data_IF_791202752464
#
_entry.id   IF_791202752464
#
_cell.length_a   1.000
_cell.length_b   1.000
_cell.length_c   1.000
_cell.angle_alpha   90.00
_cell.angle_beta   90.00
_cell.angle_gamma   90.00
#
_symmetry.space_group_name_H-M   'P 1'
#
loop_
_entity.id
_entity.type
_entity.pdbx_description
1 polymer ?
#
# COMPACT_ATOMS: atom_id res chain seq x y z
N UNK A 1 2.28 -11.19 1.13
CA UNK A 1 2.06 -10.05 0.08
C UNK A 1 2.17 -10.46 -1.32
N UNK A 2 1.04 -9.79 -2.06
CA UNK A 2 0.90 -10.10 -3.86
C UNK A 2 2.05 -8.86 -4.34
N UNK A 3 2.35 -8.90 -5.15
CA UNK A 3 3.05 -8.22 -5.58
C UNK A 3 1.36 -7.30 -6.61
N UNK A 4 1.51 -6.30 -6.97
CA UNK A 4 0.91 -5.35 -7.64
C UNK A 4 -0.09 -6.08 -8.75
N UNK A 5 1.16 -6.60 -9.87
CA UNK A 5 0.50 -7.37 -10.85
C UNK A 5 -0.41 -8.59 -11.02
N UNK A 6 0.68 -9.20 -9.42
CA UNK A 6 -0.74 -10.25 -8.88
C UNK A 6 -2.11 -10.01 -8.87
N UNK A 7 -2.25 -8.91 -7.87
CA UNK A 7 -3.14 -8.39 -7.75
C UNK A 7 -4.12 -7.84 -8.96
N UNK A 8 -3.47 -7.28 -9.72
CA UNK A 8 -4.29 -7.07 -11.14
C UNK A 8 -4.68 -8.75 -11.77
N UNK A 9 -4.32 -9.23 -11.40
CA UNK A 9 -4.30 -10.37 -12.40
C UNK A 9 -5.61 -11.11 -11.84
N UNK A 10 -5.24 -11.33 -10.34
CA UNK A 10 -6.84 -11.44 -9.88
C UNK A 10 -8.09 -10.74 -9.69
N UNK A 11 -8.15 -9.53 -10.29
CA UNK A 11 -9.44 -8.86 -10.84
C UNK A 11 -10.57 -9.45 -11.34
N UNK A 12 -10.19 -10.40 -12.06
CA UNK A 12 -11.50 -11.20 -12.52
C UNK A 12 -12.23 -11.89 -11.96
N UNK A 13 -11.33 -12.38 -10.96
CA UNK A 13 -12.12 -12.72 -9.90
C UNK A 13 -13.29 -11.96 -8.83
N UNK A 14 -12.84 -10.76 -8.58
CA UNK A 14 -13.31 -9.89 -7.81
C UNK A 14 -14.12 -8.83 -8.13
N UNK A 15 -14.02 -8.53 -10.02
CA UNK A 15 -14.84 -7.43 -10.23
C UNK A 15 -16.21 -7.56 -10.52
N UNK A 16 -16.85 -9.14 -11.34
CA UNK A 16 -17.65 -9.87 -11.76
C UNK A 16 -18.89 -9.88 -10.64
N UNK A 17 -18.02 -9.69 -9.34
CA UNK A 17 -18.94 -9.88 -7.51
C UNK A 17 -19.67 -8.22 -7.72
N UNK A 18 -18.96 -6.57 -8.58
CA UNK A 18 -19.41 -5.60 -8.59
C UNK A 18 -18.98 -5.11 -6.81
N UNK A 19 -18.00 -5.62 -6.11
CA UNK A 19 -17.68 -4.44 -4.65
C UNK A 19 -18.72 -3.22 -4.35
N UNK A 20 -18.92 -3.16 -3.39
CA UNK A 20 -19.24 -1.64 -3.09
C UNK A 20 -18.48 -1.29 -2.38
N UNK A 21 -17.82 -1.55 -1.99
CA UNK A 21 -15.77 -0.72 -1.61
C UNK A 21 -15.08 -2.37 -1.88
N UNK A 22 -13.94 -1.24 -2.45
CA UNK A 22 -12.38 -2.10 -2.30
C UNK A 22 -11.18 -1.26 -2.12
N UNK A 23 -10.24 -2.04 -0.86
CA UNK A 23 -9.55 -1.60 -0.37
C UNK A 23 -8.31 -1.89 -0.70
N UNK A 24 -7.57 -1.00 -1.36
CA UNK A 24 -5.68 -1.72 -2.26
C UNK A 24 -4.61 -1.23 -1.77
N UNK A 25 -3.95 -2.38 -1.13
CA UNK A 25 -2.44 -2.20 -0.51
C UNK A 25 -1.54 -3.37 -1.26
N UNK A 26 -0.70 -2.24 -1.53
CA UNK A 26 0.61 -3.02 -2.81
C UNK A 26 1.65 -2.35 -3.12
N UNK A 27 2.59 -3.00 -3.23
CA UNK A 27 3.89 -2.03 -3.84
C UNK A 27 5.18 -2.81 -2.93
N UNK A 28 5.34 -2.97 -1.57
CA UNK A 28 6.71 -3.87 -0.89
C UNK A 28 7.11 -4.47 -1.07
N UNK A 29 6.08 -5.72 -1.63
CA UNK A 29 7.01 -6.94 -2.75
C UNK A 29 7.48 -6.36 -3.51
N UNK A 30 7.03 -5.27 -4.60
CA UNK A 30 7.63 -5.16 -5.83
C UNK A 30 8.65 -4.48 -5.55
N UNK A 31 9.10 -3.90 -4.42
CA UNK A 31 10.39 -3.16 -4.29
C UNK A 31 11.70 -4.28 -3.62
N UNK A 32 10.67 -5.20 -3.14
CA UNK A 32 12.15 -6.12 -2.75
C UNK A 32 12.36 -6.98 -3.57
N UNK A 33 11.35 -6.60 -5.21
CA UNK A 33 12.03 -7.38 -6.50
C UNK A 33 12.43 -6.14 -7.70
N UNK A 34 13.70 -5.17 -6.69
CA UNK A 34 14.08 -4.10 -7.51
C UNK A 34 13.16 -3.10 -8.57
N UNK A 35 12.10 -3.24 -8.10
CA UNK A 35 11.24 -2.70 -9.44
C UNK A 35 11.21 -1.17 -8.91
N UNK A 36 11.24 0.24 -9.96
CA UNK A 36 11.65 1.08 -9.28
C UNK A 36 10.13 1.96 -8.83
N UNK A 37 10.47 2.85 -8.04
CA UNK A 37 9.41 3.62 -7.63
C UNK A 37 8.34 3.76 -8.62
N UNK A 38 8.80 4.62 -9.88
CA UNK A 38 7.75 4.64 -11.13
C UNK A 38 7.57 3.74 -11.52
N UNK A 39 7.47 2.56 -11.87
CA UNK A 39 7.26 1.74 -12.32
C UNK A 39 5.98 0.91 -11.06
N UNK A 40 6.46 0.87 -10.20
CA UNK A 40 5.08 0.07 -8.99
C UNK A 40 4.32 1.61 -8.96
N UNK A 41 4.48 2.40 -9.15
CA UNK A 41 3.02 3.19 -9.31
C UNK A 41 2.47 3.27 -10.61
N UNK A 42 2.81 3.13 -11.98
CA UNK A 42 2.19 2.81 -12.82
C UNK A 42 1.87 1.79 -12.84
N UNK A 43 2.08 0.58 -12.40
CA UNK A 43 1.18 -0.78 -11.91
C UNK A 43 0.54 -0.92 -11.18
N UNK A 44 0.01 0.28 -10.27
CA UNK A 44 -1.11 0.56 -9.43
C UNK A 44 -2.14 1.66 -10.07
N UNK A 45 -1.24 2.24 -11.36
CA UNK A 45 -2.31 3.46 -11.97
C UNK A 45 -3.24 1.90 -12.76
N UNK A 46 -2.35 1.30 -13.33
CA UNK A 46 -3.13 0.21 -14.53
C UNK A 46 -4.35 -0.33 -13.45
N UNK A 47 -3.99 -0.73 -12.36
CA UNK A 47 -4.96 -1.74 -11.58
C UNK A 47 -6.15 -0.53 -11.34
N UNK A 48 -6.37 0.64 -10.68
CA UNK A 48 -6.69 1.41 -10.39
C UNK A 48 -7.77 1.53 -12.13
N UNK A 49 -7.14 2.16 -12.79
CA UNK A 49 -8.08 2.67 -13.73
C UNK A 49 -8.69 1.09 -14.47
N UNK A 50 -8.37 -0.12 -14.30
CA UNK A 50 -8.82 -1.19 -14.81
C UNK A 50 -10.66 -1.64 -13.70
N UNK A 51 -9.59 -1.22 -12.40
CA UNK A 51 -11.17 -1.30 -11.80
C UNK A 51 -12.45 -0.10 -11.38
N UNK A 52 -11.91 0.93 -12.15
CA UNK A 52 -12.83 2.17 -12.41
C UNK A 52 -13.38 1.61 -13.60
N UNK A 53 -13.01 1.01 -14.86
CA UNK A 53 -13.76 1.04 -16.42
C UNK A 53 -14.57 -0.76 -15.89
N UNK A 54 -13.94 -1.90 -14.93
CA UNK A 54 -14.79 -2.57 -14.99
C UNK A 54 -16.13 -2.86 -13.98
N UNK A 55 -15.83 -1.61 -13.03
CA UNK A 55 -16.77 -1.80 -11.96
C UNK A 55 -17.12 -0.47 -11.50
N UNK A 56 -17.38 0.69 -11.87
CA UNK A 56 -17.12 2.17 -12.03
C UNK A 56 -18.36 1.98 -10.92
N UNK A 57 -18.92 1.50 -9.81
CA UNK A 57 -19.67 2.01 -8.71
C UNK A 57 -18.91 1.19 -7.79
N UNK A 58 -17.87 0.86 -7.92
CA UNK A 58 -17.03 0.22 -6.81
C UNK A 58 -16.47 1.69 -6.44
N UNK A 59 -16.59 2.00 -4.68
CA UNK A 59 -16.10 2.71 -4.09
C UNK A 59 -14.59 2.26 -3.56
N UNK A 60 -13.50 2.68 -4.56
CA UNK A 60 -12.08 2.56 -4.51
C UNK A 60 -11.11 3.05 -3.13
N UNK A 61 -10.58 2.62 -2.58
CA UNK A 61 -9.75 3.27 -1.23
C UNK A 61 -8.54 2.81 -1.40
N UNK A 62 -7.58 3.90 -2.01
CA UNK A 62 -5.98 3.67 -1.69
C UNK A 62 -5.61 3.63 -1.11
N UNK A 63 -4.56 2.87 -0.19
CA UNK A 63 -3.75 2.99 0.86
C UNK A 63 -2.03 3.48 0.61
N UNK A 64 -1.55 4.18 1.54
CA UNK A 64 -0.54 4.03 1.20
C UNK A 64 0.35 3.01 1.82
N UNK A 65 1.61 2.61 1.30
CA UNK A 65 2.45 1.69 1.67
C UNK A 65 2.85 2.03 3.20
N UNK A 66 3.13 0.94 3.42
CA UNK A 66 3.48 0.96 5.17
C UNK A 66 5.01 1.03 5.14
N UNK A 67 5.89 1.88 6.23
CA UNK A 67 7.14 1.83 6.51
C UNK A 67 7.65 0.33 6.97
N UNK A 68 8.85 -0.18 6.51
CA UNK A 68 9.52 -1.20 7.16
C UNK A 68 11.12 -0.77 8.50
N UNK A 69 11.30 -1.74 8.68
CA UNK A 69 12.53 -1.27 9.29
C UNK A 69 13.56 -2.58 8.70
N UNK A 70 14.67 -2.54 8.15
CA UNK A 70 15.56 -2.93 7.72
C UNK A 70 17.00 -3.44 9.00
N UNK A 71 16.88 -2.60 9.79
CA UNK A 71 17.51 -2.97 11.11
C UNK A 71 17.13 -4.25 11.61
N UNK A 72 16.00 -5.05 11.57
CA UNK A 72 15.66 -6.26 11.59
C UNK A 72 16.43 -7.30 11.02
N UNK A 73 16.92 -6.72 10.02
CA UNK A 73 17.62 -7.66 9.39
C UNK A 73 16.93 -9.15 8.59
N UNK A 74 15.80 -9.12 8.73
CA UNK A 74 15.06 -10.40 8.44
C UNK A 74 14.82 -10.31 6.73
N UNK A 75 14.67 -9.47 5.96
CA UNK A 75 14.89 -8.88 4.69
C UNK A 75 15.26 -8.30 3.80
N UNK A 76 16.38 -9.08 3.52
CA UNK A 76 17.75 -8.48 2.88
C UNK A 76 18.05 -7.79 1.43
N UNK A 77 16.63 -8.07 0.74
CA UNK A 77 16.24 -7.77 -0.18
C UNK A 77 15.46 -5.79 -0.10
N UNK A 78 15.15 -5.62 0.73
CA UNK A 78 14.55 -4.17 1.33
C UNK A 78 15.32 -3.17 1.93
N UNK A 79 17.15 -4.16 1.73
CA UNK A 79 18.32 -2.98 2.23
C UNK A 79 18.39 -1.95 1.33
N UNK A 80 18.67 -0.86 2.66
CA UNK A 80 18.38 0.82 1.80
C UNK A 80 17.75 1.45 1.25
N UNK A 81 16.37 0.72 0.85
CA UNK A 81 15.02 0.81 0.36
C UNK A 81 14.14 1.91 1.31
N UNK A 82 14.29 2.15 2.51
CA UNK A 82 13.20 2.50 2.89
C UNK A 82 12.90 4.03 2.96
N UNK A 83 13.77 4.30 1.93
CA UNK A 83 12.90 5.95 1.44
C UNK A 83 12.81 6.17 -0.18
N UNK A 84 12.29 4.99 -0.42
CA UNK A 84 11.31 4.51 -1.90
C UNK A 84 9.98 4.62 -1.00
N UNK A 85 9.53 4.18 -0.21
CA UNK A 85 8.47 4.47 0.77
C UNK A 85 7.68 5.33 0.66
N UNK A 86 7.89 6.71 0.85
CA UNK A 86 7.63 7.61 0.86
C UNK A 86 7.35 8.38 -0.49
N UNK A 87 8.43 7.85 -1.23
CA UNK A 87 8.44 8.56 -2.75
C UNK A 87 7.45 7.97 -3.25
N UNK A 88 6.91 6.70 -2.73
CA UNK A 88 6.25 5.96 -3.61
C UNK A 88 4.48 6.63 -3.54
N UNK A 89 4.41 7.15 -1.77
CA UNK A 89 3.47 7.20 -1.37
C UNK A 89 2.92 8.82 -1.82
N UNK A 90 3.99 10.12 -2.29
CA UNK A 90 3.54 11.17 -2.21
C UNK A 90 2.82 10.75 -3.76
N UNK A 91 3.30 10.46 -4.76
CA UNK A 91 2.67 10.04 -6.12
C UNK A 91 1.10 9.13 -5.93
N UNK A 92 1.37 8.18 -4.89
CA UNK A 92 0.03 7.65 -5.04
C UNK A 92 -0.94 8.74 -4.37
N UNK A 93 -0.86 9.51 -3.39
CA UNK A 93 -1.79 10.84 -3.17
C UNK A 93 -1.85 11.27 -4.43
N UNK A 94 -0.94 11.97 -5.39
CA UNK A 94 -1.58 12.82 -6.58
C UNK A 94 -2.39 11.52 -7.36
N UNK A 95 -2.11 10.46 -7.48
CA UNK A 95 -2.76 9.63 -8.21
C UNK A 95 -4.60 9.27 -7.90
N UNK A 96 -4.46 9.20 -6.62
CA UNK A 96 -5.86 8.95 -6.25
C UNK A 96 -6.73 10.57 -6.43
N UNK A 97 -5.84 11.60 -6.14
CA UNK A 97 -6.35 12.70 -6.23
C UNK A 97 -6.91 12.82 -8.13
N UNK A 98 -6.24 12.64 -9.00
CA UNK A 98 -6.64 12.32 -10.38
C UNK A 98 -7.69 11.64 -10.80
N UNK A 99 -7.49 10.69 -10.15
CA UNK A 99 -8.76 9.27 -10.34
C UNK A 99 -9.95 9.14 -9.36
N UNK A 100 -10.01 10.47 -8.74
CA UNK A 100 -10.86 11.32 -7.45
C UNK A 100 -11.55 9.79 -6.59
N UNK A 101 -10.55 9.08 -6.54
CA UNK A 101 -10.31 8.28 -5.32
C UNK A 101 -10.22 8.60 -3.81
N UNK A 102 -10.55 7.76 -2.74
CA UNK A 102 -10.00 8.43 -1.55
C UNK A 102 -8.89 7.61 -1.18
N UNK A 103 -7.77 8.53 -1.02
CA UNK A 103 -6.36 7.99 -0.46
C UNK A 103 -6.21 8.19 0.90
N UNK A 104 -5.78 6.87 1.76
CA UNK A 104 -5.75 6.44 3.42
C UNK A 104 -4.54 6.29 3.47
N UNK A 105 -3.62 7.76 3.93
CA UNK A 105 -2.66 7.69 4.87
C UNK A 105 -2.10 7.54 5.66
N UNK A 106 -2.01 5.80 5.37
CA UNK A 106 -1.64 4.78 6.71
C UNK A 106 0.09 5.12 7.27
N UNK A 107 0.66 6.07 6.37
CA UNK A 107 2.80 6.02 6.63
C UNK A 107 2.61 6.77 7.96
N UNK A 108 2.44 7.53 8.16
CA UNK A 108 2.62 8.50 9.19
C UNK A 108 2.03 7.74 10.52
N UNK A 109 1.70 7.02 10.58
CA UNK A 109 0.63 6.33 11.48
C UNK A 109 1.75 5.37 12.51
N UNK A 110 2.35 4.38 11.46
CA UNK A 110 3.15 3.19 11.82
C UNK A 110 4.94 3.61 11.76
N UNK A 111 5.12 5.02 11.39
CA UNK A 111 6.88 5.34 11.39
C UNK A 111 7.14 5.66 12.64
N UNK A 112 8.49 5.78 13.27
CA UNK A 112 9.07 6.21 14.33
C UNK A 112 9.09 7.71 13.88
N UNK A 113 8.85 8.72 14.84
CA UNK A 113 9.08 9.96 15.23
C UNK A 113 10.23 10.59 14.50
N UNK A 114 10.13 11.27 13.31
CA UNK A 114 11.05 12.39 12.59
C UNK A 114 11.70 11.20 11.58
N UNK A 115 11.38 9.94 11.22
CA UNK A 115 12.03 8.74 10.31
C UNK A 115 11.00 8.20 9.53
N UNK A 116 11.40 7.57 8.69
CA UNK A 116 10.55 6.78 7.27
C UNK A 116 11.11 5.19 7.98
N UNK A 117 11.10 4.75 9.59
CA UNK A 117 10.99 3.54 9.86
C UNK A 117 9.99 3.40 10.28
N UNK A 118 9.26 2.00 10.47
CA UNK A 118 8.23 1.58 10.97
C UNK A 118 8.95 0.70 12.94
N UNK A 119 7.64 1.68 13.12
CA UNK A 119 7.83 1.29 14.99
C UNK A 119 8.15 -0.24 15.23
N UNK A 120 9.37 0.02 16.18
CA UNK A 120 9.31 -1.21 16.37
C UNK A 120 8.40 -1.93 17.20
N UNK A 121 7.72 -1.71 18.19
CA UNK A 121 6.86 -2.01 18.82
C UNK A 121 5.36 -2.41 18.37
N UNK A 122 5.57 -2.24 17.20
CA UNK A 122 4.45 -2.67 15.94
C UNK A 122 4.68 -4.12 15.00
N UNK A 123 5.87 -4.39 14.94
CA UNK A 123 6.06 -5.28 14.64
C UNK A 123 7.22 -6.53 14.97
N UNK A 124 7.14 -7.55 14.89
CA UNK A 124 8.50 -8.89 15.60
C UNK A 124 9.51 -9.00 13.99
N UNK A 125 8.96 -8.73 12.83
CA UNK A 125 10.02 -8.70 11.80
C UNK A 125 10.50 -7.58 11.25
N UNK A 126 10.02 -6.62 11.16
CA UNK A 126 10.70 -5.11 10.48
C UNK A 126 9.34 -5.34 9.74
N UNK A 127 8.75 -6.10 9.26
CA UNK A 127 7.86 -5.85 7.94
C UNK A 127 6.49 -6.07 7.98
N UNK A 128 6.21 -7.27 8.70
CA UNK A 128 4.93 -7.43 9.16
C UNK A 128 4.30 -6.76 10.36
N UNK A 129 3.21 -6.57 10.15
CA UNK A 129 2.61 -5.77 11.72
C UNK A 129 1.90 -6.77 13.07
N UNK A 130 2.24 -6.61 14.04
CA UNK A 130 1.75 -7.23 14.90
C UNK A 130 0.16 -7.00 15.24
N UNK A 131 -0.71 -7.49 16.69
CA UNK A 131 -1.89 -6.96 16.72
C UNK A 131 -2.04 -5.59 17.15
N UNK A 132 -0.96 -5.45 17.84
CA UNK A 132 -1.12 -3.31 17.94
C UNK A 132 -0.91 -2.77 16.66
N UNK A 133 -0.38 -3.11 15.93
CA UNK A 133 -0.34 -2.43 14.52
C UNK A 133 -1.33 -3.02 13.62
N UNK A 134 -2.04 -3.65 13.43
CA UNK A 134 -2.89 -4.08 13.30
C UNK A 134 -4.57 -3.13 13.74
N UNK A 135 -4.86 -3.26 15.19
CA UNK A 135 -5.67 -2.22 15.56
C UNK A 135 -5.01 -0.76 15.42
N UNK A 136 -4.23 0.05 14.58
CA UNK A 136 -3.89 1.26 14.65
C UNK A 136 -4.82 1.29 13.01
N UNK A 137 -4.38 0.00 12.28
CA UNK A 137 -4.79 0.00 10.66
C UNK A 137 -6.32 -0.18 10.74
N UNK A 138 -6.85 -0.96 11.42
CA UNK A 138 -8.44 -0.75 11.75
C UNK A 138 -8.99 0.49 11.89
N UNK A 139 -8.40 0.83 12.55
CA UNK A 139 -9.47 2.67 13.13
C UNK A 139 -9.19 3.12 11.77
N UNK A 140 -8.06 3.57 11.27
CA UNK A 140 -8.19 4.18 10.16
C UNK A 140 -8.65 3.96 9.05
N UNK A 141 -8.69 2.82 8.87
CA UNK A 141 -9.60 1.99 7.81
C UNK A 141 -11.15 2.83 8.37
N UNK A 142 -11.69 2.71 9.13
CA UNK A 142 -13.01 2.97 9.78
C UNK A 142 -13.20 4.23 9.75
N UNK A 143 -12.10 5.22 10.10
CA UNK A 143 -12.24 6.74 9.61
C UNK A 143 -12.76 6.84 8.83
N UNK A 144 -12.03 6.53 7.42
CA UNK A 144 -12.56 6.93 6.63
C UNK A 144 -13.80 5.90 5.54
N UNK A 145 -14.24 5.16 6.33
CA UNK A 145 -15.37 4.59 5.77
C UNK A 145 -16.70 5.39 5.68
#
# INVERSE_FOLDING_TARGET
GDEVMGIYDRLHQILPGHPEKLFLLAGVNDISHDLTADSIVSMIRMTVERIQRESPDTKLYLQSLLPFDESFRRYKKLTGKTDMVPEINAQLEVLAKDHKITFINLFPLFTERGTNVLRKELTSDGLHLNEEGYKIWVKALKKKM
#
